data_IF_539155773847
#
_entry.id   IF_539155773847
#
_cell.length_a   1.000
_cell.length_b   1.000
_cell.length_c   1.000
_cell.angle_alpha   90.00
_cell.angle_beta   90.00
_cell.angle_gamma   90.00
#
_symmetry.space_group_name_H-M   'P 1'
#
loop_
_entity.id
_entity.type
_entity.pdbx_description
1 polymer ?
#
# COMPACT_ATOMS: atom_id res chain seq x y z
N UNK A 1 16.35 -42.53 45.06
CA UNK A 1 16.23 -41.39 44.66
C UNK A 1 16.35 -40.69 43.27
N UNK A 2 15.61 -41.00 42.78
CA UNK A 2 15.69 -40.38 41.23
C UNK A 2 14.99 -39.06 41.19
N UNK A 3 15.79 -37.95 41.10
CA UNK A 3 15.44 -36.85 40.56
C UNK A 3 14.74 -36.70 39.51
N UNK A 4 13.24 -36.02 39.85
CA UNK A 4 12.44 -35.75 38.42
C UNK A 4 13.12 -34.75 37.13
N UNK A 5 12.78 -35.48 36.02
CA UNK A 5 12.98 -34.88 34.84
C UNK A 5 12.22 -33.19 34.87
N UNK A 6 12.74 -31.94 34.35
CA UNK A 6 12.20 -30.59 34.33
C UNK A 6 11.34 -31.27 32.98
N UNK A 7 9.69 -30.62 33.46
CA UNK A 7 8.75 -30.67 32.29
C UNK A 7 8.99 -30.37 31.29
N UNK A 8 9.08 -30.56 30.25
CA UNK A 8 8.65 -30.55 28.77
C UNK A 8 7.77 -29.59 28.83
N UNK A 9 8.17 -27.82 28.96
CA UNK A 9 7.28 -27.33 29.04
C UNK A 9 6.69 -27.11 27.53
N UNK A 10 5.32 -27.42 27.70
CA UNK A 10 4.59 -27.85 26.11
C UNK A 10 4.51 -26.10 26.04
N UNK A 11 5.03 -26.08 24.62
CA UNK A 11 5.08 -25.07 23.63
C UNK A 11 3.33 -24.71 23.76
N UNK A 12 2.52 -23.95 24.29
CA UNK A 12 1.61 -23.38 24.27
C UNK A 12 1.47 -22.86 23.39
N UNK A 13 1.08 -23.34 22.46
CA UNK A 13 1.19 -22.72 20.75
C UNK A 13 -0.45 -22.26 20.92
N UNK A 14 -0.45 -20.82 21.59
CA UNK A 14 -1.44 -19.67 21.42
C UNK A 14 -1.92 -19.37 20.06
N UNK A 15 -2.51 -20.50 19.65
CA UNK A 15 -2.81 -20.20 17.90
C UNK A 15 -3.74 -18.56 18.39
N UNK A 16 -2.89 -17.37 17.41
CA UNK A 16 -3.36 -16.14 17.29
C UNK A 16 -4.78 -15.92 17.37
N UNK A 17 -5.37 -15.68 18.26
CA UNK A 17 -7.03 -15.56 18.07
C UNK A 17 -7.43 -13.96 17.91
N UNK A 18 -8.21 -14.05 17.24
CA UNK A 18 -8.42 -12.51 16.39
C UNK A 18 -9.33 -12.63 15.07
N UNK A 19 -9.89 -11.75 14.78
CA UNK A 19 -10.06 -11.46 13.44
C UNK A 19 -9.14 -11.41 12.16
N UNK A 20 -9.13 -12.48 11.40
CA UNK A 20 -7.97 -12.01 10.03
C UNK A 20 -9.01 -11.33 8.96
N UNK A 21 -8.35 -10.52 8.10
CA UNK A 21 -8.50 -10.15 6.82
C UNK A 21 -7.63 -9.89 6.09
N UNK A 22 -7.61 -10.89 4.98
CA UNK A 22 -6.62 -11.04 3.76
C UNK A 22 -6.59 -9.68 3.31
N UNK A 23 -5.48 -8.94 2.86
CA UNK A 23 -5.14 -8.04 2.41
C UNK A 23 -5.49 -7.67 1.58
N UNK A 24 -5.45 -8.77 0.26
CA UNK A 24 -5.90 -8.77 -0.84
C UNK A 24 -7.65 -8.97 -1.01
N UNK A 25 -8.26 -9.32 -0.42
CA UNK A 25 -9.88 -9.44 -0.62
C UNK A 25 -9.79 -7.95 0.55
N UNK A 26 -9.28 -7.14 1.25
CA UNK A 26 -9.75 -5.46 1.24
C UNK A 26 -9.35 -4.70 0.37
N UNK A 27 -8.07 -4.89 -0.28
CA UNK A 27 -8.40 -4.33 -2.03
C UNK A 27 -9.00 -4.47 -3.35
N UNK A 28 -9.80 -5.85 -3.61
CA UNK A 28 -10.61 -6.35 -3.88
C UNK A 28 -12.16 -5.31 -3.62
N UNK A 29 -11.96 -5.54 -2.18
CA UNK A 29 -13.36 -4.81 -1.83
C UNK A 29 -13.47 -3.38 -2.08
N UNK A 30 -12.31 -2.25 -2.01
CA UNK A 30 -12.03 -0.92 -2.19
C UNK A 30 -12.18 -0.89 -3.79
N UNK A 31 -11.75 -1.74 -4.34
CA UNK A 31 -11.90 -2.23 -5.70
C UNK A 31 -13.57 -2.02 -6.41
N UNK A 32 -14.08 -2.64 -6.31
CA UNK A 32 -15.51 -2.98 -6.13
C UNK A 32 -16.42 -1.39 -6.02
N UNK A 33 -15.53 -0.52 -5.11
CA UNK A 33 -16.71 0.31 -5.19
C UNK A 33 -16.16 2.00 -5.95
N UNK A 34 -14.77 1.40 -6.93
CA UNK A 34 -14.38 2.55 -7.66
C UNK A 34 -15.37 1.70 -9.35
N UNK A 35 -16.43 1.98 -9.53
CA UNK A 35 -16.73 2.16 -10.92
C UNK A 35 -15.76 2.59 -12.06
N UNK A 36 -15.61 1.66 -13.09
CA UNK A 36 -14.69 1.85 -14.19
C UNK A 36 -14.27 3.69 -15.03
N UNK A 37 -13.12 3.92 -14.77
CA UNK A 37 -13.00 4.99 -16.17
C UNK A 37 -11.79 6.10 -15.59
N UNK A 38 -12.08 6.91 -14.62
CA UNK A 38 -10.70 7.91 -13.90
C UNK A 38 -10.28 8.28 -13.21
N UNK A 39 -11.39 7.59 -12.06
CA UNK A 39 -11.27 7.83 -10.35
C UNK A 39 -9.81 8.16 -9.75
N UNK A 40 -9.00 7.05 -10.48
CA UNK A 40 -7.38 6.63 -10.35
C UNK A 40 -6.59 7.84 -9.94
N UNK A 41 -6.90 9.00 -12.21
CA UNK A 41 -5.80 10.02 -11.87
C UNK A 41 -6.69 11.40 -11.14
N UNK A 42 -7.96 11.40 -10.60
CA UNK A 42 -8.69 12.43 -9.71
C UNK A 42 -8.15 11.93 -8.50
N UNK A 43 -7.83 11.07 -7.94
CA UNK A 43 -7.61 10.87 -6.65
C UNK A 43 -5.66 10.80 -6.51
N UNK A 44 -5.06 10.86 -8.02
CA UNK A 44 -3.55 11.13 -7.78
C UNK A 44 -3.76 12.58 -7.92
N UNK A 45 -4.38 13.69 -8.54
CA UNK A 45 -4.50 14.80 -8.43
C UNK A 45 -4.89 15.30 -7.10
N UNK A 46 -5.99 14.84 -6.30
CA UNK A 46 -6.02 15.46 -5.30
C UNK A 46 -5.01 14.85 -3.93
N UNK A 47 -4.26 13.53 -4.11
CA UNK A 47 -3.15 13.81 -3.36
C UNK A 47 -1.98 14.65 -3.73
N UNK A 48 -1.77 14.92 -4.75
CA UNK A 48 -0.67 15.90 -5.11
C UNK A 48 -1.38 17.53 -4.49
N UNK A 49 -2.58 17.57 -4.54
CA UNK A 49 -2.86 19.16 -3.87
C UNK A 49 -3.37 19.32 -2.60
N UNK A 50 -3.57 18.12 -1.86
CA UNK A 50 -3.50 17.41 -0.39
C UNK A 50 -1.96 17.87 -0.04
N UNK A 51 -0.98 17.50 -0.94
CA UNK A 51 0.29 17.96 -0.52
C UNK A 51 1.50 19.26 -0.70
N UNK A 52 0.35 19.99 -1.19
CA UNK A 52 0.39 21.70 -1.43
C UNK A 52 0.99 21.96 -2.90
N UNK A 53 1.31 20.46 -3.85
CA UNK A 53 1.70 20.49 -5.15
C UNK A 53 0.91 21.54 -6.09
N UNK A 54 2.06 22.64 -6.69
CA UNK A 54 2.14 23.39 -7.76
C UNK A 54 1.82 22.42 -9.37
N UNK A 55 2.54 21.57 -9.65
CA UNK A 55 2.57 21.01 -11.24
C UNK A 55 1.70 19.15 -10.62
N UNK A 56 1.30 18.88 -11.69
CA UNK A 56 0.92 17.00 -11.72
C UNK A 56 1.22 17.32 -13.26
N UNK A 57 2.23 15.65 -13.30
CA UNK A 57 2.37 15.12 -14.74
C UNK A 57 2.12 13.89 -14.94
N UNK A 58 0.75 13.55 -16.03
CA UNK A 58 0.75 12.36 -16.18
C UNK A 58 0.87 11.90 -17.22
N UNK A 59 2.38 10.69 -17.37
CA UNK A 59 2.96 10.00 -18.83
C UNK A 59 2.53 8.28 -18.83
N UNK A 60 2.00 8.55 -20.00
CA UNK A 60 1.60 7.15 -20.66
C UNK A 60 3.62 6.70 -21.31
N UNK A 61 4.26 6.04 -20.42
CA UNK A 61 5.29 5.05 -20.93
C UNK A 61 5.17 4.22 -21.09
N UNK A 62 5.46 4.14 -22.25
CA UNK A 62 5.26 2.37 -23.23
C UNK A 62 6.61 1.68 -23.23
N UNK A 63 7.92 2.29 -22.58
CA UNK A 63 8.86 1.36 -22.63
C UNK A 63 9.01 0.27 -22.39
N UNK A 64 9.99 -1.22 -22.28
CA UNK A 64 10.02 -2.02 -22.15
C UNK A 64 11.36 -2.10 -21.37
N UNK A 65 11.64 -2.25 -19.97
CA UNK A 65 12.94 -2.46 -19.61
C UNK A 65 13.40 -3.83 -19.54
N UNK A 66 14.93 -3.45 -19.37
CA UNK A 66 15.40 -4.71 -19.39
C UNK A 66 15.51 -5.57 -17.49
N UNK A 67 15.35 -6.91 -17.74
CA UNK A 67 15.35 -7.67 -16.41
C UNK A 67 16.84 -8.21 -15.98
N UNK A 68 17.88 -8.34 -16.88
CA UNK A 68 19.11 -8.51 -16.47
C UNK A 68 19.42 -8.60 -15.20
N UNK A 69 18.91 -7.56 -14.12
CA UNK A 69 19.69 -6.88 -12.98
C UNK A 69 18.82 -7.00 -11.83
N UNK A 70 17.48 -7.94 -11.67
CA UNK A 70 16.92 -7.29 -10.89
C UNK A 70 16.65 -8.12 -9.51
N UNK A 71 15.93 -7.51 -8.38
CA UNK A 71 16.26 -8.23 -7.26
C UNK A 71 15.54 -9.46 -7.05
N UNK A 72 14.64 -9.58 -7.94
CA UNK A 72 14.14 -11.31 -8.32
C UNK A 72 13.53 -11.66 -9.70
N UNK A 73 13.80 -12.32 -10.14
CA UNK A 73 13.78 -13.15 -11.22
C UNK A 73 11.97 -12.81 -11.80
N UNK A 74 10.93 -12.62 -10.26
CA UNK A 74 8.96 -12.76 -10.65
C UNK A 74 8.83 -11.07 -10.84
N UNK A 75 10.10 -10.42 -10.34
CA UNK A 75 9.80 -8.70 -11.08
C UNK A 75 9.60 -8.28 -12.33
N UNK A 76 10.34 -9.62 -13.15
CA UNK A 76 10.16 -9.25 -14.77
C UNK A 76 9.18 -9.00 -15.66
N UNK A 77 7.85 -9.60 -14.98
CA UNK A 77 6.71 -9.06 -15.63
C UNK A 77 6.19 -7.90 -15.11
N UNK A 78 6.76 -7.21 -14.45
CA UNK A 78 6.25 -5.50 -14.03
C UNK A 78 7.47 -4.18 -14.83
N UNK A 79 8.57 -5.37 -15.59
CA UNK A 79 9.39 -4.17 -16.72
C UNK A 79 8.76 -3.53 -18.09
N UNK A 80 7.17 -3.79 -18.36
CA UNK A 80 6.97 -3.66 -19.43
C UNK A 80 6.50 -1.79 -19.46
N UNK A 81 5.28 -1.60 -20.13
CA UNK A 81 4.69 -0.48 -20.54
C UNK A 81 4.11 -0.03 -18.84
N UNK A 82 3.94 1.32 -18.69
CA UNK A 82 3.97 1.84 -17.09
C UNK A 82 3.06 3.21 -17.10
N UNK A 83 1.83 3.78 -16.08
CA UNK A 83 1.21 4.92 -16.38
C UNK A 83 2.10 5.60 -15.06
N UNK A 84 3.06 6.89 -15.32
CA UNK A 84 3.74 7.41 -14.59
C UNK A 84 2.97 8.46 -14.33
N UNK A 85 2.94 8.46 -12.70
CA UNK A 85 2.46 10.32 -12.11
C UNK A 85 3.63 10.58 -11.26
N UNK A 86 3.73 12.36 -11.60
CA UNK A 86 4.74 12.89 -11.31
C UNK A 86 3.96 14.01 -10.36
N UNK A 87 4.41 14.69 -8.99
CA UNK A 87 3.92 16.10 -8.95
C UNK A 87 5.22 16.58 -7.93
N UNK A 88 5.37 18.03 -7.96
CA UNK A 88 6.56 18.40 -7.30
C UNK A 88 6.54 18.79 -6.07
N UNK A 89 5.68 18.23 -5.05
CA UNK A 89 5.47 17.89 -3.44
C UNK A 89 6.64 17.03 -3.23
N UNK A 90 6.97 16.98 -2.22
CA UNK A 90 7.87 15.95 -1.47
C UNK A 90 7.06 15.74 -0.26
N UNK A 91 7.43 13.98 -0.13
CA UNK A 91 7.26 12.75 0.97
C UNK A 91 7.57 13.25 2.15
N UNK A 92 6.71 13.57 3.36
CA UNK A 92 7.23 13.70 4.51
C UNK A 92 7.13 11.94 5.59
N UNK A 93 7.68 12.19 6.12
CA UNK A 93 7.73 11.01 6.94
C UNK A 93 6.41 10.21 7.24
N UNK A 94 5.62 11.13 7.64
CA UNK A 94 4.16 10.89 8.20
C UNK A 94 3.58 10.17 6.61
N UNK A 95 3.90 11.01 5.44
CA UNK A 95 3.06 10.28 4.25
C UNK A 95 3.75 9.00 3.67
N UNK A 96 5.25 8.27 4.12
CA UNK A 96 5.77 7.01 4.23
C UNK A 96 4.82 6.19 5.07
N UNK A 97 4.49 6.16 6.32
CA UNK A 97 3.97 5.76 7.07
C UNK A 97 2.44 5.84 6.92
N UNK A 98 1.59 6.79 6.36
CA UNK A 98 0.55 6.48 6.02
C UNK A 98 0.12 5.63 4.37
N UNK A 99 1.15 5.97 3.72
CA UNK A 99 0.95 5.03 2.33
C UNK A 99 1.37 3.82 2.57
N UNK A 100 1.78 3.08 3.71
CA UNK A 100 2.21 1.75 4.00
C UNK A 100 0.65 1.22 4.67
N UNK A 101 -0.08 1.64 5.08
CA UNK A 101 -1.18 1.70 5.88
C UNK A 101 -2.62 1.35 4.99
N UNK A 102 -2.68 0.19 4.18
CA UNK A 102 -4.06 -0.06 3.51
C UNK A 102 -5.37 0.19 4.27
N UNK A 103 -6.13 0.83 4.47
CA UNK A 103 -7.41 1.05 5.17
C UNK A 103 -7.10 1.72 6.56
N UNK A 104 -6.14 2.00 6.43
CA UNK A 104 -5.92 2.29 7.64
C UNK A 104 -5.72 4.10 7.81
N UNK A 105 -6.67 4.58 7.43
CA UNK A 105 -6.89 6.19 7.19
C UNK A 105 -7.39 6.47 8.69
N UNK A 106 -6.37 7.31 9.46
CA UNK A 106 -6.87 7.88 10.67
C UNK A 106 -6.64 9.58 10.35
N UNK A 107 -7.73 9.34 9.22
CA UNK A 107 -8.28 11.06 8.70
C UNK A 107 -9.28 11.38 9.67
N UNK A 108 -9.28 10.98 11.18
CA UNK A 108 -10.42 11.42 12.04
C UNK A 108 -9.91 13.23 12.68
N UNK A 109 -8.14 13.80 12.38
CA UNK A 109 -8.09 14.83 12.68
C UNK A 109 -7.30 15.55 11.76
N UNK A 110 -8.24 15.13 10.42
CA UNK A 110 -8.25 16.49 9.41
C UNK A 110 -8.75 16.70 8.34
N UNK A 111 -9.75 17.13 9.01
CA UNK A 111 -11.23 17.81 8.19
C UNK A 111 -11.26 17.92 6.67
N UNK A 112 -9.87 18.75 5.92
CA UNK A 112 -9.68 19.19 5.07
C UNK A 112 -8.84 18.14 3.62
N UNK A 113 -8.77 16.95 4.39
CA UNK A 113 -7.81 16.13 3.02
C UNK A 113 -8.95 15.38 2.73
N UNK A 114 -9.39 15.55 2.14
CA UNK A 114 -10.55 14.88 1.60
C UNK A 114 -11.02 13.43 0.82
N UNK A 115 -9.60 12.55 1.04
CA UNK A 115 -9.58 11.49 0.33
C UNK A 115 -10.09 10.31 0.82
N UNK A 116 -11.44 10.01 0.83
CA UNK A 116 -12.18 8.76 1.70
C UNK A 116 -11.46 7.70 1.68
N UNK A 117 -10.20 7.24 1.41
CA UNK A 117 -9.68 5.58 1.34
C UNK A 117 -8.28 5.94 2.19
N UNK A 118 -7.81 6.89 2.21
CA UNK A 118 -6.28 7.13 2.91
C UNK A 118 -5.86 7.46 3.98
#
# INVERSE_FOLDING_TARGET
MESPSPATVDSLLVEDFGQKVDLTRRIREVLLNYPEGTTVLKELIQNADDAGATKVCLCLDRRVHDSHSLLSEKLAQWQGPALLAYNNAEFTEDDFVSISRIGGSSKHSQAWKTGRFG
#
